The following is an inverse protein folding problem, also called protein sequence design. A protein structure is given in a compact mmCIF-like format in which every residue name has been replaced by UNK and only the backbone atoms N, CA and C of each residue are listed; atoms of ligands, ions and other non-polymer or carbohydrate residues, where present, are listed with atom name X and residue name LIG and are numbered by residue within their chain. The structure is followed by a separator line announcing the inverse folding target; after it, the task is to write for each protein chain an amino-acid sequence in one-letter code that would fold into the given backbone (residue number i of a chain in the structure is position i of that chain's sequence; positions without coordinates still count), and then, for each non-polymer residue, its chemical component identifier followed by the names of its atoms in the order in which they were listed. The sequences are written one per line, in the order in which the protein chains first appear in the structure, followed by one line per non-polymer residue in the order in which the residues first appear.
data_IF_345934137066
#
_entry.id   IF_345934137066
#
_cell.length_a   1.000
_cell.length_b   1.000
_cell.length_c   1.000
_cell.angle_alpha   90.00
_cell.angle_beta   90.00
_cell.angle_gamma   90.00
#
_symmetry.space_group_name_H-M   'P 1'
#
loop_
_entity.id
_entity.type
_entity.pdbx_description
1 polymer ?
#
# COMPACT_ATOMS: atom_id res chain seq x y z
N UNK A 1 48.52 14.09 2.82
CA UNK A 1 48.41 13.38 1.68
C UNK A 1 46.84 12.55 2.14
N UNK A 2 47.54 11.54 3.25
CA UNK A 2 46.59 10.25 4.16
C UNK A 2 45.36 11.15 4.51
N UNK A 3 45.33 12.27 5.18
CA UNK A 3 44.05 12.75 5.76
C UNK A 3 42.65 12.78 4.57
N UNK A 4 43.65 13.43 3.37
CA UNK A 4 42.16 13.98 2.41
C UNK A 4 41.96 12.33 1.80
N UNK A 5 42.33 11.21 1.66
CA UNK A 5 42.30 10.42 1.37
C UNK A 5 41.13 9.83 1.80
N UNK A 6 41.20 9.73 3.21
CA UNK A 6 40.63 9.72 4.42
C UNK A 6 38.98 10.02 4.19
N UNK A 7 39.08 11.12 3.99
CA UNK A 7 37.89 12.52 3.74
C UNK A 7 37.34 12.36 2.27
N UNK A 8 38.15 11.65 1.10
CA UNK A 8 37.45 11.13 0.52
C UNK A 8 36.90 9.71 0.21
N UNK A 9 37.65 9.01 0.71
CA UNK A 9 36.43 7.28 1.49
C UNK A 9 35.77 7.74 1.91
N UNK A 10 35.72 8.61 2.94
CA UNK A 10 34.03 8.67 3.47
C UNK A 10 32.81 9.30 3.47
N UNK A 11 33.62 10.08 2.37
CA UNK A 11 32.64 11.25 1.58
C UNK A 11 31.89 10.15 0.82
N UNK A 12 32.30 9.38 -0.07
CA UNK A 12 32.15 7.77 -1.22
C UNK A 12 31.25 7.11 0.01
N UNK A 13 31.58 6.63 0.48
CA UNK A 13 30.90 5.57 1.74
C UNK A 13 29.50 6.12 2.49
N UNK A 14 29.37 7.59 2.72
CA UNK A 14 28.09 8.14 2.80
C UNK A 14 27.14 8.24 1.69
N UNK A 15 28.10 8.67 0.37
CA UNK A 15 27.37 8.65 -0.90
C UNK A 15 26.40 7.33 -1.07
N UNK A 16 26.97 6.08 -0.88
CA UNK A 16 26.33 5.16 -1.24
C UNK A 16 25.36 5.09 -0.08
N UNK A 17 25.43 5.39 1.10
CA UNK A 17 24.76 4.84 1.90
C UNK A 17 23.10 5.80 1.72
N UNK A 18 23.12 7.16 1.53
CA UNK A 18 22.58 8.12 1.25
C UNK A 18 21.91 7.31 -0.13
N UNK A 19 22.22 7.12 -1.39
CA UNK A 19 21.75 6.45 -2.36
C UNK A 19 20.96 4.86 -1.98
N UNK A 20 20.89 4.42 -1.49
CA UNK A 20 20.56 3.02 -0.23
C UNK A 20 19.19 3.15 0.32
N UNK A 21 19.64 4.41 1.32
CA UNK A 21 18.51 5.34 2.01
C UNK A 21 17.39 5.85 1.15
N UNK A 22 17.65 6.18 -0.28
CA UNK A 22 16.70 6.77 -0.97
C UNK A 22 15.97 5.89 -2.15
N UNK A 23 16.30 4.64 -1.94
CA UNK A 23 15.79 3.79 -2.72
C UNK A 23 14.70 2.63 -1.75
N UNK A 24 14.24 3.51 -0.86
CA UNK A 24 13.02 2.91 -0.69
C UNK A 24 11.65 3.89 -1.60
N UNK A 25 12.28 3.46 -2.90
CA UNK A 25 11.13 3.54 -3.85
C UNK A 25 10.28 1.47 -3.79
N UNK A 26 9.15 2.52 -3.22
CA UNK A 26 7.80 1.36 -3.15
C UNK A 26 7.56 0.82 -4.43
N UNK A 27 7.91 -0.31 -4.99
CA UNK A 27 8.46 -1.16 -5.62
C UNK A 27 7.16 -1.20 -6.22
N UNK A 28 6.49 -0.39 -6.42
CA UNK A 28 4.96 -0.81 -7.28
C UNK A 28 5.27 -1.32 -8.66
N UNK A 29 5.16 -2.53 -8.79
CA UNK A 29 5.31 -3.46 -9.90
C UNK A 29 3.72 -3.58 -10.33
N UNK A 30 4.46 -2.70 -11.68
CA UNK A 30 3.19 -2.03 -12.67
C UNK A 30 2.47 -3.18 -13.33
N UNK A 31 1.95 -3.51 -12.20
CA UNK A 31 1.02 -4.94 -12.88
C UNK A 31 0.16 -4.91 -13.82
N UNK A 32 0.18 -4.98 -14.84
CA UNK A 32 -0.72 -5.06 -16.29
C UNK A 32 -1.92 -6.23 -16.18
N UNK A 33 -3.22 -5.70 -15.45
CA UNK A 33 -3.90 -6.66 -14.95
C UNK A 33 -4.48 -6.67 -16.16
N UNK A 34 -4.58 -8.14 -16.91
CA UNK A 34 -5.94 -9.01 -18.13
C UNK A 34 -7.13 -8.18 -17.61
N UNK A 35 -7.93 -7.97 -18.60
CA UNK A 35 -9.19 -7.79 -18.35
C UNK A 35 -10.26 -8.31 -17.68
N UNK A 36 -10.51 -8.05 -16.52
CA UNK A 36 -11.49 -8.61 -15.50
C UNK A 36 -10.26 -10.22 -14.59
N UNK A 37 -9.45 -8.68 -14.16
CA UNK A 37 -8.48 -9.64 -13.14
C UNK A 37 -8.81 -9.57 -11.54
N UNK A 38 -8.88 -10.86 -11.29
CA UNK A 38 -8.99 -10.59 -9.85
C UNK A 38 -8.47 -10.85 -8.34
N UNK A 39 -8.66 -10.77 -7.34
CA UNK A 39 -7.85 -11.18 -6.44
C UNK A 39 -8.59 -12.03 -5.17
N UNK A 40 -8.45 -12.55 -4.73
CA UNK A 40 -8.86 -13.49 -3.39
C UNK A 40 -8.41 -12.83 -2.20
N UNK A 41 -8.99 -12.95 -0.89
CA UNK A 41 -8.47 -12.47 0.48
C UNK A 41 -7.53 -11.51 0.36
N UNK A 42 -8.31 -10.17 0.02
CA UNK A 42 -7.38 -9.14 0.18
C UNK A 42 -7.64 -8.67 1.25
N UNK A 43 -6.28 -7.70 1.65
CA UNK A 43 -6.49 -6.96 2.44
C UNK A 43 -5.33 -5.94 2.77
N UNK A 44 -6.20 -4.82 2.91
CA UNK A 44 -4.95 -3.20 3.06
C UNK A 44 -5.27 -2.98 4.65
N UNK A 45 -3.54 -2.46 4.72
CA UNK A 45 -3.18 -2.62 6.56
C UNK A 45 -3.02 -1.06 6.38
N UNK A 46 -3.57 -0.28 7.03
CA UNK A 46 -2.82 1.07 7.36
C UNK A 46 -2.45 1.06 8.70
N UNK A 47 -0.86 1.53 8.60
CA UNK A 47 0.05 1.87 10.03
C UNK A 47 0.16 3.40 10.11
N UNK A 48 0.03 3.40 11.68
CA UNK A 48 1.17 5.04 11.58
C UNK A 48 1.68 5.00 12.84
N UNK A 49 3.01 5.30 12.53
CA UNK A 49 3.99 5.06 13.56
C UNK A 49 4.21 3.90 14.26
N UNK A 50 3.58 2.90 13.36
CA UNK A 50 3.76 1.27 13.45
C UNK A 50 2.49 0.96 14.30
N UNK A 51 1.89 1.71 14.54
CA UNK A 51 0.48 0.95 14.66
C UNK A 51 -0.53 1.27 13.93
N UNK A 52 -1.68 -0.31 14.14
CA UNK A 52 -2.41 -0.30 12.84
C UNK A 52 -3.86 0.41 13.15
N UNK A 53 -3.89 1.73 12.45
CA UNK A 53 -5.63 2.69 12.65
C UNK A 53 -6.58 2.03 11.91
N UNK A 54 -6.40 1.22 10.78
CA UNK A 54 -7.55 0.26 10.24
C UNK A 54 -6.89 -0.59 9.73
N UNK A 55 -7.83 -1.49 9.30
CA UNK A 55 -7.38 -2.59 8.30
C UNK A 55 -8.98 -2.73 7.42
N UNK A 56 -8.83 -2.98 6.22
CA UNK A 56 -9.90 -2.68 5.14
C UNK A 56 -9.87 -5.15 4.55
N UNK A 57 -10.84 -5.99 4.99
CA UNK A 57 -10.68 -6.80 4.25
C UNK A 57 -11.56 -7.20 3.08
N UNK A 58 -11.59 -7.89 2.24
CA UNK A 58 -12.40 -8.03 1.03
C UNK A 58 -12.22 -9.77 0.71
N UNK A 59 -12.77 -10.59 0.24
CA UNK A 59 -13.67 -12.17 0.22
C UNK A 59 -13.01 -11.89 -1.68
N UNK A 60 -13.22 -11.30 -2.53
CA UNK A 60 -12.55 -10.78 -3.65
C UNK A 60 -12.56 -9.32 -4.31
N UNK A 61 -11.43 -9.15 -4.94
CA UNK A 61 -11.58 -7.90 -5.30
C UNK A 61 -11.28 -8.36 -6.48
N UNK A 62 -12.42 -7.78 -7.95
CA UNK A 62 -12.14 -7.56 -8.94
C UNK A 62 -11.77 -5.95 -9.90
N UNK A 63 -10.78 -6.15 -10.71
CA UNK A 63 -10.11 -4.93 -11.41
C UNK A 63 -11.31 -4.25 -12.33
N UNK A 64 -11.54 -3.65 -12.00
CA UNK A 64 -12.14 -2.92 -13.87
C UNK A 64 -11.48 -2.20 -14.52
N UNK A 65 -11.62 -1.77 -15.96
CA UNK A 65 -10.92 -0.88 -17.10
C UNK A 65 -10.66 0.53 -16.24
N UNK A 66 -11.69 1.04 -15.62
CA UNK A 66 -11.45 2.39 -15.06
C UNK A 66 -10.96 2.81 -13.62
N UNK A 67 -10.04 2.19 -13.14
CA UNK A 67 -9.07 2.54 -11.64
C UNK A 67 -10.16 2.01 -10.59
N UNK A 68 -11.31 1.41 -10.76
CA UNK A 68 -12.45 0.92 -10.11
C UNK A 68 -11.71 -0.57 -9.48
N UNK A 69 -12.27 -0.64 -8.66
CA UNK A 69 -11.77 -2.37 -7.58
C UNK A 69 -13.34 -2.86 -7.19
N UNK A 70 -14.56 -3.33 -7.54
CA UNK A 70 -15.39 -4.05 -6.95
C UNK A 70 -14.74 -4.79 -5.86
N UNK A 71 -15.34 -4.65 -4.57
CA UNK A 71 -14.78 -5.55 -3.07
C UNK A 71 -16.50 -6.13 -3.12
N UNK A 72 -16.04 -7.86 -2.62
CA UNK A 72 -17.11 -8.60 -2.03
C UNK A 72 -17.22 -8.75 -0.84
N UNK A 73 -17.91 -8.95 0.39
CA UNK A 73 -17.51 -9.32 1.67
C UNK A 73 -16.53 -8.61 2.25
N UNK A 74 -16.85 -7.57 2.23
CA UNK A 74 -16.06 -6.15 2.62
C UNK A 74 -16.37 -5.77 4.73
N UNK A 75 -15.09 -6.23 5.22
CA UNK A 75 -15.08 -5.21 6.14
C UNK A 75 -13.67 -4.32 6.62
N UNK A 76 -14.16 -3.69 7.46
CA UNK A 76 -13.10 -2.38 7.41
C UNK A 76 -13.40 -2.81 9.42
N UNK A 77 -12.12 -2.82 9.98
CA UNK A 77 -12.04 -2.70 11.95
C UNK A 77 -11.05 -1.40 11.76
N UNK A 78 -11.51 -1.12 13.06
CA UNK A 78 -11.03 -0.04 13.52
C UNK A 78 -10.48 0.04 14.82
N UNK A 79 -9.44 -0.79 15.13
CA UNK A 79 -8.73 -1.98 16.06
C UNK A 79 -8.93 -0.57 17.55
N UNK A 80 -8.49 0.88 17.68
CA UNK A 80 -8.25 1.85 18.47
C UNK A 80 -9.65 2.38 19.35
N UNK A 81 -11.07 1.97 18.51
CA UNK A 81 -12.23 2.48 18.29
C UNK A 81 -13.35 1.06 18.87
N UNK A 82 -12.48 -0.16 18.61
CA UNK A 82 -13.12 -1.41 18.56
C UNK A 82 -14.10 -1.40 17.99
N UNK A 83 -14.44 -0.96 16.93
CA UNK A 83 -15.49 -0.57 15.61
C UNK A 83 -15.41 -1.55 14.38
N UNK A 84 -16.40 -2.30 14.16
CA UNK A 84 -16.17 -2.94 12.42
C UNK A 84 -17.24 -2.70 11.73
N UNK A 85 -16.91 -2.34 10.88
CA UNK A 85 -17.56 -1.77 10.11
C UNK A 85 -18.03 -3.33 8.61
N UNK A 86 -19.19 -3.52 8.31
CA UNK A 86 -19.33 -4.71 7.03
C UNK A 86 -20.17 -4.04 6.39
N UNK A 87 -20.26 -4.98 5.11
CA UNK A 87 -20.67 -4.40 3.76
C UNK A 87 -20.35 -6.05 3.04
N UNK A 88 -21.24 -6.06 2.34
CA UNK A 88 -22.02 -7.31 1.16
C UNK A 88 -20.71 -6.65 0.12
N UNK A 89 -21.10 -5.39 -0.36
CA UNK A 89 -20.26 -4.63 -1.49
C UNK A 89 -19.75 -3.48 -1.39
N UNK A 90 -18.53 -3.30 -2.06
CA UNK A 90 -18.16 -1.69 -1.96
C UNK A 90 -17.34 -1.67 -3.42
N UNK A 91 -16.84 -0.51 -3.97
CA UNK A 91 -16.10 0.00 -4.83
C UNK A 91 -14.70 0.78 -4.34
N UNK A 92 -13.82 0.59 -4.80
CA UNK A 92 -12.46 1.03 -4.74
C UNK A 92 -11.96 2.08 -5.48
N UNK A 93 -11.84 2.94 -5.95
CA UNK A 93 -11.09 3.74 -6.64
C UNK A 93 -9.40 4.04 -6.58
N UNK A 94 -8.77 3.69 -7.53
CA UNK A 94 -7.22 3.31 -7.14
C UNK A 94 -6.71 4.59 -7.19
N UNK A 95 -7.13 5.22 -8.32
CA UNK A 95 -6.60 6.82 -8.52
C UNK A 95 -7.02 7.50 -7.16
N UNK A 96 -8.22 7.72 -7.55
CA UNK A 96 -8.94 8.84 -5.86
C UNK A 96 -8.52 8.11 -4.54
N UNK A 97 -8.25 7.31 -4.61
CA UNK A 97 -7.85 6.30 -3.39
C UNK A 97 -9.24 5.94 -2.19
N UNK A 98 -10.54 6.79 -3.12
CA UNK A 98 -11.82 6.59 -2.65
C UNK A 98 -12.64 5.34 -2.48
N UNK A 99 -13.08 5.17 -0.80
CA UNK A 99 -14.10 3.96 -0.79
C UNK A 99 -15.29 4.11 -0.38
N UNK A 100 -16.57 3.21 -1.89
CA UNK A 100 -17.80 3.63 -1.63
C UNK A 100 -18.26 2.42 -1.48
N UNK A 101 -19.15 2.20 0.18
CA UNK A 101 -19.64 1.11 0.70
C UNK A 101 -21.10 1.56 0.53
N UNK A 102 -21.42 0.23 0.01
CA UNK A 102 -22.94 0.29 -0.49
C UNK A 102 -23.42 -0.21 0.48
N UNK A 103 -24.43 -0.27 1.04
CA UNK A 103 -25.61 -0.38 2.71
C UNK A 103 -26.76 -0.64 2.65
#
# INVERSE_FOLDING_TARGET
MKNFLFFLAAGALFGVIAFFLNQEGDVRAKLVLAEQSYMEDVSIVQRRDGVVKWMLSAKKAVFLPDDDVKLADLQIRFPEKDLVLRSSDGVYNTESRNLKIDG
#
